data_IF_950981730393
#
_entry.id   IF_950981730393
#
_cell.length_a   1.000
_cell.length_b   1.000
_cell.length_c   1.000
_cell.angle_alpha   90.00
_cell.angle_beta   90.00
_cell.angle_gamma   90.00
#
_symmetry.space_group_name_H-M   'P 1'
#
loop_
_entity.id
_entity.type
_entity.pdbx_description
1 polymer ?
#
# COMPACT_ATOMS: atom_id res chain seq x y z
N UNK A 1 15.92 3.96 59.30
CA UNK A 1 14.55 4.89 58.73
C UNK A 1 14.99 5.93 57.89
N UNK A 2 13.85 5.94 57.16
CA UNK A 2 14.02 6.97 55.68
C UNK A 2 15.04 7.56 54.69
N UNK A 3 15.48 6.65 53.68
CA UNK A 3 15.73 7.13 52.71
C UNK A 3 15.81 8.64 52.18
N UNK A 4 16.39 9.21 51.19
CA UNK A 4 15.95 10.23 50.50
C UNK A 4 16.91 10.68 48.66
N UNK A 5 16.96 9.36 48.19
CA UNK A 5 18.09 9.81 46.62
C UNK A 5 16.98 11.17 45.45
N UNK A 6 18.14 11.63 45.31
CA UNK A 6 17.69 12.47 44.70
C UNK A 6 19.23 12.87 43.63
N UNK A 7 19.33 12.03 42.83
CA UNK A 7 20.09 12.08 41.41
C UNK A 7 19.50 13.12 40.28
N UNK A 8 19.87 14.60 39.98
CA UNK A 8 19.41 14.96 38.75
C UNK A 8 20.31 14.26 37.54
N UNK A 9 19.64 14.16 36.62
CA UNK A 9 20.08 14.18 35.10
C UNK A 9 18.88 13.99 34.25
N UNK A 10 18.40 15.17 33.68
CA UNK A 10 17.72 15.46 32.24
C UNK A 10 18.41 14.96 31.16
N UNK A 11 18.07 13.79 30.43
CA UNK A 11 18.17 13.89 29.42
C UNK A 11 16.90 12.40 29.10
N UNK A 12 15.83 12.67 28.44
CA UNK A 12 14.97 12.05 27.97
C UNK A 12 15.39 11.36 26.65
N UNK A 13 16.27 10.37 26.33
CA UNK A 13 16.13 9.56 25.53
C UNK A 13 15.28 8.95 24.98
N UNK A 14 14.84 8.77 24.00
CA UNK A 14 13.65 8.01 23.18
C UNK A 14 14.07 6.59 22.89
N UNK A 15 13.90 5.70 23.28
CA UNK A 15 14.76 4.42 23.01
C UNK A 15 13.83 3.80 22.08
N UNK A 16 13.71 4.09 20.47
CA UNK A 16 13.23 2.83 19.68
C UNK A 16 13.68 1.17 19.51
N UNK A 17 13.29 0.89 20.56
CA UNK A 17 13.40 -0.71 20.41
C UNK A 17 13.57 -1.75 19.29
N UNK A 18 14.46 -1.87 18.25
CA UNK A 18 14.30 -3.29 17.67
C UNK A 18 14.44 -4.14 18.43
N UNK A 19 13.43 -4.70 18.21
CA UNK A 19 12.86 -6.46 18.01
C UNK A 19 12.39 -6.69 16.94
N UNK A 20 11.89 -7.83 15.98
CA UNK A 20 13.60 -8.83 16.35
C UNK A 20 12.91 -10.21 14.90
N UNK A 21 13.85 -10.78 14.11
CA UNK A 21 13.51 -11.06 13.52
C UNK A 21 12.32 -12.31 13.56
N UNK A 22 11.20 -11.97 12.77
CA UNK A 22 10.35 -13.28 12.84
C UNK A 22 10.19 -13.74 11.41
N UNK A 23 10.23 -15.30 11.39
CA UNK A 23 10.24 -16.18 10.44
C UNK A 23 8.80 -15.41 9.38
N UNK A 24 9.52 -14.82 8.02
CA UNK A 24 8.44 -14.38 7.04
C UNK A 24 7.83 -14.95 6.22
N UNK A 25 7.01 -15.77 6.71
CA UNK A 25 6.44 -16.68 5.62
C UNK A 25 5.34 -15.25 5.26
N UNK A 26 4.67 -15.47 4.07
CA UNK A 26 3.81 -14.29 3.46
C UNK A 26 3.11 -14.32 4.01
N UNK A 27 2.84 -15.10 4.58
CA UNK A 27 0.99 -15.26 5.12
C UNK A 27 1.10 -14.82 6.64
N UNK A 28 2.48 -14.56 7.45
CA UNK A 28 2.08 -14.14 8.72
C UNK A 28 2.58 -12.58 8.54
N UNK A 29 3.00 -12.09 7.89
CA UNK A 29 3.51 -10.46 7.61
C UNK A 29 2.14 -10.30 7.13
N UNK A 30 1.34 -10.70 6.10
CA UNK A 30 -0.42 -10.51 5.59
C UNK A 30 -0.91 -10.88 7.04
N UNK A 31 -0.94 -11.57 8.32
CA UNK A 31 -1.75 -11.76 9.46
C UNK A 31 -1.33 -10.45 9.86
N UNK A 32 -0.15 -10.54 10.39
CA UNK A 32 -0.09 -9.05 11.42
C UNK A 32 -0.31 -7.92 10.71
N UNK A 33 -0.60 -7.31 9.56
CA UNK A 33 -0.85 -6.59 8.54
C UNK A 33 -2.51 -6.22 8.83
N UNK A 34 -3.79 -7.28 8.79
CA UNK A 34 -5.14 -7.84 8.65
C UNK A 34 -5.49 -7.54 10.22
N UNK A 35 -4.63 -7.34 11.08
CA UNK A 35 -4.39 -7.90 12.62
C UNK A 35 -4.48 -6.14 13.06
N UNK A 36 -3.68 -5.32 12.25
CA UNK A 36 -3.67 -3.85 12.78
C UNK A 36 -4.64 -3.23 12.21
N UNK A 37 -5.73 -3.54 11.25
CA UNK A 37 -6.07 -2.93 10.74
C UNK A 37 -7.91 -3.02 11.08
N UNK A 38 -8.36 -1.98 10.55
CA UNK A 38 -10.09 -1.84 11.61
C UNK A 38 -11.25 -3.16 11.11
N UNK A 39 -11.67 -3.27 11.82
CA UNK A 39 -12.76 -4.16 11.30
C UNK A 39 -13.43 -4.03 9.98
N UNK A 40 -13.79 -3.17 9.27
CA UNK A 40 -14.07 -2.57 8.25
C UNK A 40 -13.16 -3.26 6.98
N UNK A 41 -11.73 -2.61 7.68
CA UNK A 41 -10.82 -3.37 6.71
C UNK A 41 -10.55 -4.95 6.17
N UNK A 42 -10.90 -5.58 7.16
CA UNK A 42 -10.52 -6.76 7.00
C UNK A 42 -12.17 -7.38 6.14
N UNK A 43 -13.12 -7.01 6.21
CA UNK A 43 -14.27 -7.59 4.98
C UNK A 43 -13.81 -7.05 3.73
N UNK A 44 -13.18 -5.67 3.61
CA UNK A 44 -12.88 -5.28 2.22
C UNK A 44 -12.27 -6.45 2.01
N UNK A 45 -10.80 -6.46 2.30
CA UNK A 45 -9.83 -7.43 1.94
C UNK A 45 -10.57 -9.02 1.73
N UNK A 46 -11.33 -9.48 2.81
CA UNK A 46 -12.13 -10.60 2.39
C UNK A 46 -12.60 -10.91 1.20
N UNK A 47 -13.78 -9.97 0.71
CA UNK A 47 -14.56 -9.32 -0.17
C UNK A 47 -13.88 -9.54 -1.64
N UNK A 48 -12.58 -8.79 -1.94
CA UNK A 48 -11.82 -9.14 -2.61
C UNK A 48 -11.19 -10.32 -2.64
N UNK A 49 -10.60 -10.94 -1.84
CA UNK A 49 -9.95 -12.00 -2.00
C UNK A 49 -11.19 -13.49 -2.55
N UNK A 50 -12.38 -13.75 -1.90
CA UNK A 50 -13.34 -14.02 -2.08
C UNK A 50 -14.45 -13.77 -3.76
N UNK A 51 -13.77 -12.48 -4.07
CA UNK A 51 -14.72 -11.47 -5.08
C UNK A 51 -14.55 -12.31 -6.24
N UNK A 52 -13.40 -13.34 -6.81
CA UNK A 52 -13.38 -13.95 -7.90
C UNK A 52 -11.71 -13.03 -8.65
N UNK A 53 -11.12 -13.58 -9.85
CA UNK A 53 -10.47 -12.71 -10.16
C UNK A 53 -9.89 -11.50 -10.67
N UNK A 54 -11.54 -11.11 -10.79
CA UNK A 54 -12.11 -10.14 -11.69
C UNK A 54 -11.70 -8.39 -10.41
N UNK A 55 -11.23 -8.40 -9.23
CA UNK A 55 -11.61 -7.48 -8.23
C UNK A 55 -10.22 -7.50 -7.99
N UNK A 56 -9.46 -6.22 -8.00
CA UNK A 56 -8.54 -5.94 -7.03
C UNK A 56 -8.99 -4.51 -6.34
N UNK A 57 -7.79 -4.66 -5.18
CA UNK A 57 -7.60 -3.24 -4.62
C UNK A 57 -6.39 -2.66 -3.99
N UNK A 58 -6.31 -1.65 -4.28
CA UNK A 58 -4.96 -0.78 -3.76
C UNK A 58 -5.00 -0.42 -2.31
N UNK A 59 -4.32 -0.59 -1.72
CA UNK A 59 -3.71 0.01 -0.13
C UNK A 59 -3.19 1.08 0.40
N UNK A 60 -2.99 2.15 0.70
CA UNK A 60 -2.21 2.82 0.69
C UNK A 60 -1.62 2.83 2.46
N UNK A 61 -0.57 2.18 1.98
CA UNK A 61 0.70 1.74 3.21
C UNK A 61 1.27 2.96 4.08
N UNK A 62 2.08 3.96 3.18
CA UNK A 62 2.49 5.08 3.45
C UNK A 62 2.26 6.14 2.47
N UNK A 63 2.47 7.39 3.23
CA UNK A 63 1.86 8.74 2.73
C UNK A 63 0.78 8.85 3.58
N UNK A 64 0.08 10.40 2.91
CA UNK A 64 -0.83 11.04 3.27
C UNK A 64 -2.23 9.77 3.33
N UNK A 65 -3.12 9.77 3.84
CA UNK A 65 -4.36 8.76 3.69
C UNK A 65 -4.02 7.26 4.08
N UNK A 66 -3.47 7.07 4.55
CA UNK A 66 -2.35 5.87 5.07
C UNK A 66 -3.96 5.26 5.44
N UNK A 67 -4.36 3.59 5.29
CA UNK A 67 -5.12 3.04 5.57
C UNK A 67 -6.21 2.86 4.55
N UNK A 68 -6.31 3.89 3.42
CA UNK A 68 -7.23 4.08 2.76
C UNK A 68 -7.22 3.07 1.61
N UNK A 69 -8.62 2.55 1.12
CA UNK A 69 -8.43 1.47 0.48
C UNK A 69 -9.06 1.59 -1.26
N UNK A 70 -8.94 1.56 -2.18
CA UNK A 70 -9.93 1.78 -3.35
C UNK A 70 -10.14 0.92 -4.21
N UNK A 71 -10.95 0.02 -4.63
CA UNK A 71 -11.37 -1.09 -5.17
C UNK A 71 -11.58 -0.64 -6.48
N UNK A 72 -10.81 -1.98 -7.22
CA UNK A 72 -10.93 -1.37 -8.58
C UNK A 72 -11.75 -2.24 -9.18
N UNK A 73 -12.94 -2.29 -9.14
CA UNK A 73 -13.96 -2.94 -9.83
C UNK A 73 -14.27 -2.99 -11.41
N UNK A 74 -13.36 -1.88 -11.81
CA UNK A 74 -14.05 -1.60 -13.43
C UNK A 74 -12.82 -2.16 -14.63
N UNK A 75 -12.63 -2.36 -15.56
CA UNK A 75 -11.79 -3.05 -16.40
C UNK A 75 -10.21 -1.76 -16.58
N UNK A 76 -10.27 -0.82 -15.82
CA UNK A 76 -9.12 0.27 -15.48
C UNK A 76 -9.60 0.76 -14.39
N UNK A 77 -8.64 1.16 -13.94
CA UNK A 77 -8.43 2.09 -12.73
C UNK A 77 -7.54 3.16 -12.63
N UNK A 78 -7.63 4.40 -12.85
CA UNK A 78 -6.59 5.77 -13.11
C UNK A 78 -6.11 6.29 -11.40
N UNK A 79 -4.78 6.52 -11.48
CA UNK A 79 -4.07 6.96 -10.03
C UNK A 79 -3.19 8.62 -10.74
N UNK A 80 -4.20 8.83 -9.72
CA UNK A 80 -3.61 10.63 -9.92
C UNK A 80 -3.87 11.61 -8.90
N UNK A 81 -3.42 13.07 -9.15
CA UNK A 81 -3.85 14.50 -8.44
C UNK A 81 -5.04 14.80 -8.97
N UNK A 82 -5.71 14.18 -9.79
CA UNK A 82 -6.81 14.79 -10.49
C UNK A 82 -8.41 14.43 -9.53
N UNK A 83 -9.42 15.21 -9.28
CA UNK A 83 -10.50 14.83 -8.48
C UNK A 83 -11.36 13.55 -9.51
N UNK A 84 -10.79 13.76 -10.76
CA UNK A 84 -11.42 12.91 -11.94
C UNK A 84 -10.87 11.28 -11.45
N UNK A 85 -9.42 11.18 -10.81
CA UNK A 85 -9.11 9.98 -11.27
C UNK A 85 -9.75 9.32 -10.03
N UNK A 86 -9.98 7.63 -10.09
CA UNK A 86 -10.38 6.96 -9.44
C UNK A 86 -9.72 6.88 -8.40
N UNK A 87 -8.24 6.54 -8.17
CA UNK A 87 -7.49 6.81 -7.04
C UNK A 87 -7.01 7.79 -6.83
N UNK A 88 -7.35 8.71 -6.30
CA UNK A 88 -7.83 9.99 -6.01
C UNK A 88 -6.07 10.52 -4.96
N UNK A 89 -5.04 10.98 -5.38
CA UNK A 89 -3.83 10.94 -4.61
C UNK A 89 -3.59 12.55 -4.32
N UNK A 90 -3.76 13.34 -3.32
CA UNK A 90 -3.77 14.64 -3.17
C UNK A 90 -1.92 14.92 -2.90
N UNK A 91 -0.80 14.80 -3.30
CA UNK A 91 0.23 15.30 -3.43
C UNK A 91 0.45 16.14 -4.72
N UNK A 92 1.56 16.93 -4.32
CA UNK A 92 2.18 17.79 -5.67
C UNK A 92 3.54 16.94 -6.35
N UNK A 93 3.88 15.64 -5.30
CA UNK A 93 4.63 15.03 -6.48
C UNK A 93 4.15 13.45 -7.12
N UNK A 94 2.65 14.24 -7.46
CA UNK A 94 1.82 13.35 -8.03
C UNK A 94 1.50 13.98 -9.74
N UNK A 95 1.14 13.49 -10.46
CA UNK A 95 1.01 14.26 -11.59
C UNK A 95 -1.03 14.05 -11.96
N UNK A 96 -1.76 14.77 -12.21
CA UNK A 96 -3.19 14.68 -12.41
C UNK A 96 -3.27 13.93 -13.32
N UNK A 97 -3.28 13.00 -14.28
CA UNK A 97 -2.83 11.53 -14.59
C UNK A 97 -1.30 10.86 -14.62
N UNK A 98 -1.40 10.10 -13.58
CA UNK A 98 0.03 9.53 -13.03
C UNK A 98 0.03 8.06 -13.53
N UNK A 99 -0.67 7.55 -13.35
CA UNK A 99 -0.61 5.80 -14.07
C UNK A 99 -2.28 5.09 -14.34
N UNK A 100 -2.41 4.41 -14.52
CA UNK A 100 -3.24 3.40 -14.98
C UNK A 100 -2.87 1.96 -14.85
N UNK A 101 -4.14 1.61 -13.54
CA UNK A 101 -4.08 0.12 -13.67
C UNK A 101 -5.13 -0.60 -14.78
N UNK A 102 -4.76 -1.49 -14.90
CA UNK A 102 -5.68 -1.67 -16.61
C UNK A 102 -6.04 -3.38 -15.66
N UNK A 103 -7.16 -4.35 -16.03
CA UNK A 103 -7.04 -5.61 -16.57
C UNK A 103 -7.19 -5.89 -17.85
N UNK A 104 -5.95 -6.77 -17.57
CA UNK A 104 -5.67 -7.53 -18.70
C UNK A 104 -6.28 -9.05 -18.75
N UNK A 105 -6.04 -9.66 -19.96
CA UNK A 105 -6.73 -11.14 -20.12
C UNK A 105 -5.70 -12.25 -19.27
N UNK A 106 -4.46 -11.49 -18.82
CA UNK A 106 -3.21 -11.92 -17.51
C UNK A 106 -3.36 -11.83 -16.10
N UNK A 107 -4.48 -11.06 -15.91
CA UNK A 107 -4.80 -10.50 -14.68
C UNK A 107 -4.82 -8.57 -14.71
N UNK A 108 -3.76 -7.76 -13.76
CA UNK A 108 -3.61 -6.61 -13.68
C UNK A 108 -2.25 -5.96 -14.31
N UNK A 109 -2.10 -4.87 -14.61
CA UNK A 109 -1.42 -4.39 -15.31
C UNK A 109 -0.71 -2.95 -14.95
N UNK A 110 -0.43 -2.51 -14.65
CA UNK A 110 0.25 -0.30 -14.11
C UNK A 110 1.15 0.22 -15.65
N UNK A 111 0.16 1.07 -15.85
CA UNK A 111 0.97 1.86 -16.92
C UNK A 111 1.15 3.19 -16.48
N UNK A 112 2.69 3.69 -16.55
CA UNK A 112 3.00 5.28 -16.34
C UNK A 112 2.34 5.81 -17.62
N UNK A 113 1.56 7.25 -16.98
CA UNK A 113 1.00 7.97 -18.18
C UNK A 113 1.93 9.13 -18.52
N UNK A 114 2.99 9.36 -18.58
CA UNK A 114 4.44 10.44 -18.39
C UNK A 114 3.98 11.39 -17.24
N UNK A 115 4.46 10.67 -16.44
CA UNK A 115 3.81 11.12 -14.90
C UNK A 115 5.66 12.09 -14.51
N UNK A 116 5.86 12.88 -13.79
CA UNK A 116 6.98 13.67 -13.60
C UNK A 116 8.12 12.76 -13.04
N UNK A 117 7.68 12.10 -11.81
CA UNK A 117 8.77 11.54 -10.46
C UNK A 117 8.65 10.25 -10.97
N UNK A 118 7.68 9.44 -12.65
CA UNK A 118 8.09 8.56 -12.74
C UNK A 118 7.17 7.38 -11.64
N UNK A 119 6.37 6.34 -11.83
CA UNK A 119 5.81 5.00 -11.30
C UNK A 119 6.91 3.95 -10.61
N UNK A 120 7.31 3.49 -9.46
CA UNK A 120 8.15 2.47 -8.65
C UNK A 120 7.21 0.78 -8.81
N UNK A 121 7.40 -0.38 -9.06
CA UNK A 121 6.93 -1.13 -8.61
C UNK A 121 8.42 -1.94 -7.42
N UNK A 122 7.90 -2.23 -6.67
CA UNK A 122 9.44 -3.10 -5.79
C UNK A 122 10.41 -2.44 -6.02
N UNK A 123 10.31 -0.58 -5.97
CA UNK A 123 11.48 0.04 -5.81
C UNK A 123 12.43 0.11 -7.35
N UNK A 124 11.39 -0.28 -8.22
CA UNK A 124 11.95 -0.46 -9.66
C UNK A 124 11.36 0.12 -10.77
N UNK A 125 11.76 1.77 -11.31
CA UNK A 125 10.73 2.11 -12.54
C UNK A 125 10.32 1.35 -13.59
N UNK A 126 9.46 1.22 -13.70
CA UNK A 126 8.61 0.70 -15.12
C UNK A 126 7.61 1.64 -15.74
N UNK A 127 7.58 1.86 -17.06
CA UNK A 127 6.83 2.85 -18.08
C UNK A 127 5.45 1.83 -17.48
N UNK A 128 5.61 0.25 -17.77
CA UNK A 128 4.47 -0.30 -18.04
C UNK A 128 4.99 -2.10 -17.06
N UNK A 129 4.13 -2.42 -16.38
CA UNK A 129 4.27 -3.89 -16.17
C UNK A 129 3.05 -4.73 -15.16
N UNK A 130 3.64 -5.86 -15.13
CA UNK A 130 2.34 -7.01 -14.78
C UNK A 130 2.46 -6.26 -13.30
N UNK A 131 0.98 -6.84 -12.92
CA UNK A 131 0.92 -6.58 -11.01
C UNK A 131 0.52 -7.78 -10.56
N UNK A 132 1.29 -8.38 -9.16
CA UNK A 132 0.82 -9.36 -8.89
C UNK A 132 0.53 -9.00 -7.62
N UNK A 133 -0.49 -9.73 -6.76
CA UNK A 133 -0.93 -9.38 -5.18
C UNK A 133 0.22 -9.68 -4.25
N UNK A 134 0.42 -8.57 -3.84
CA UNK A 134 1.42 -8.28 -2.41
C UNK A 134 2.12 -7.28 -2.92
N UNK A 135 2.75 -6.76 -4.57
CA UNK A 135 3.30 -5.57 -5.32
C UNK A 135 3.11 -4.27 -4.07
N UNK A 136 4.74 -3.71 -4.14
CA UNK A 136 4.30 -2.57 -3.72
C UNK A 136 4.75 -1.43 -4.73
N UNK A 137 3.51 -0.35 -5.23
CA UNK A 137 3.14 0.92 -6.11
C UNK A 137 3.93 1.65 -5.33
N UNK A 138 4.65 2.25 -5.62
CA UNK A 138 5.66 3.54 -5.38
C UNK A 138 4.83 4.58 -6.43
N UNK A 139 4.05 6.11 -6.33
CA UNK A 139 3.90 7.07 -6.63
C UNK A 139 4.07 8.37 -6.16
N UNK A 140 4.74 9.36 -6.24
CA UNK A 140 5.39 10.43 -5.77
C UNK A 140 6.05 9.73 -4.66
N UNK A 141 5.37 10.40 -3.31
CA UNK A 141 5.75 10.02 -1.81
C UNK A 141 4.76 9.14 -1.34
N UNK A 142 4.02 8.93 -2.20
CA UNK A 142 2.54 7.39 -1.85
C UNK A 142 3.15 5.83 -2.11
N UNK A 143 3.47 5.35 -1.05
CA UNK A 143 3.42 3.37 -0.91
C UNK A 143 1.78 2.76 -1.22
N UNK A 144 1.54 2.03 -2.31
CA UNK A 144 0.23 1.35 -2.36
C UNK A 144 0.74 -0.11 -2.50
N UNK A 145 0.08 -0.77 -1.78
CA UNK A 145 0.16 -2.41 -1.94
C UNK A 145 -1.23 -3.01 -2.52
N UNK A 146 -0.49 -3.41 -3.38
CA UNK A 146 -1.70 -4.37 -4.46
C UNK A 146 -2.56 -5.20 -4.00
N UNK A 147 -3.36 -5.77 -3.88
CA UNK A 147 -4.14 -7.06 -3.75
C UNK A 147 -5.19 -7.07 -4.57
N UNK A 148 -4.92 -8.86 -4.98
CA UNK A 148 -5.74 -9.14 -6.16
C UNK A 148 -6.42 -10.54 -5.55
N UNK A 149 -7.37 -11.15 -5.58
CA UNK A 149 -7.48 -12.69 -5.73
C UNK A 149 -6.41 -13.70 -6.20
N UNK A 150 -5.69 -14.25 -5.59
CA UNK A 150 -4.72 -15.10 -6.37
C UNK A 150 -5.23 -15.66 -7.24
N UNK A 151 -4.27 -16.33 -8.21
CA UNK A 151 -4.71 -17.09 -9.23
C UNK A 151 -4.56 -18.62 -8.89
N UNK A 152 -5.80 -18.94 -8.04
CA UNK A 152 -5.46 -20.35 -7.86
C UNK A 152 -5.40 -21.27 -9.32
N UNK A 153 -3.92 -21.85 -9.82
CA UNK A 153 -3.66 -22.61 -10.88
C UNK A 153 -4.02 -23.78 -10.52
#
# INVERSE_FOLDING_TARGET
MESVSRNGELTSTLHLGLRSVVDASPQSALNALLSSLAETDKAAIDAVLNGGPEKAMVVVHRGANKGSRFLISHQSASIGRSPESEIFLDDVTVSRSHAVIERTSSGFSLTDQGSLNGTYINNQSLKSAPLNCGDEIQIGKFHLIFISALKTN
#
